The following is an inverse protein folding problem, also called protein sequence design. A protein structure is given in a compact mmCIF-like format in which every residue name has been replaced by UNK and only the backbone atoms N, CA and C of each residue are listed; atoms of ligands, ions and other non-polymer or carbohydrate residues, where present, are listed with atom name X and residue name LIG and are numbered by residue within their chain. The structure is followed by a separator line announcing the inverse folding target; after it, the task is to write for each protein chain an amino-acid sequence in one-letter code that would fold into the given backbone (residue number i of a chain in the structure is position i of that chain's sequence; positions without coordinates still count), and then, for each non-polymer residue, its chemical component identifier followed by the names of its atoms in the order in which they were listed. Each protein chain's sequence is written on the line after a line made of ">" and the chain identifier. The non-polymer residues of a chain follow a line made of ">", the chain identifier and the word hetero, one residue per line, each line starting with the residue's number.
data_IF_836130210249
#
_entry.id   IF_836130210249
#
_cell.length_a   1.000
_cell.length_b   1.000
_cell.length_c   1.000
_cell.angle_alpha   90.00
_cell.angle_beta   90.00
_cell.angle_gamma   90.00
#
_symmetry.space_group_name_H-M   'P 1'
#
loop_
_entity.id
_entity.type
_entity.pdbx_description
1 polymer ?
#
# COMPACT_ATOMS: atom_id res chain seq x y z
N UNK A 1 -13.37 7.32 28.14
CA UNK A 1 -12.58 6.64 26.83
C UNK A 1 -12.87 6.89 25.38
N UNK A 2 -12.07 8.29 25.27
CA UNK A 2 -12.62 8.99 24.03
C UNK A 2 -11.43 7.81 22.85
N UNK A 3 -12.35 7.28 22.02
CA UNK A 3 -12.23 6.43 20.93
C UNK A 3 -11.48 7.48 19.54
N UNK A 4 -10.37 7.97 20.23
CA UNK A 4 -9.62 9.15 18.99
C UNK A 4 -9.14 8.04 17.68
N UNK A 5 -10.49 8.30 16.77
CA UNK A 5 -9.93 7.46 15.26
C UNK A 5 -8.45 7.63 14.71
N UNK A 6 -7.49 7.37 14.30
CA UNK A 6 -6.33 7.19 14.38
C UNK A 6 -6.10 7.03 12.46
N UNK A 7 -6.97 6.93 11.53
CA UNK A 7 -7.54 7.23 10.59
C UNK A 7 -8.15 8.56 9.75
N UNK A 8 -7.76 9.02 9.20
CA UNK A 8 -8.31 10.38 8.63
C UNK A 8 -9.11 10.19 7.99
N UNK A 9 -9.37 9.10 7.40
CA UNK A 9 -10.35 8.48 6.14
C UNK A 9 -11.25 7.41 7.15
N UNK A 10 -12.29 7.02 7.32
CA UNK A 10 -13.04 6.27 7.63
C UNK A 10 -13.29 4.88 6.97
N UNK A 11 -13.21 3.88 7.08
CA UNK A 11 -13.49 2.77 6.27
C UNK A 11 -14.44 2.73 5.36
N UNK A 12 -14.23 2.52 4.10
CA UNK A 12 -15.52 3.16 2.76
C UNK A 12 -16.17 1.98 2.72
N UNK A 13 -17.41 1.63 2.68
CA UNK A 13 -18.64 0.65 1.88
C UNK A 13 -18.13 0.78 0.55
N UNK A 14 -17.14 0.09 -0.22
CA UNK A 14 -17.13 -0.19 -1.49
C UNK A 14 -18.04 -0.07 -2.64
N UNK A 15 -18.69 -1.08 -2.41
CA UNK A 15 -20.27 -1.30 -2.79
C UNK A 15 -21.11 -0.16 -3.01
N UNK A 16 -21.24 0.66 -1.96
CA UNK A 16 -21.98 1.59 -1.86
C UNK A 16 -21.58 2.85 -2.86
N UNK A 17 -19.68 2.78 -2.22
CA UNK A 17 -19.16 3.90 -3.17
C UNK A 17 -18.89 3.77 -4.69
N UNK A 18 -19.37 2.46 -5.41
CA UNK A 18 -19.44 2.51 -6.58
C UNK A 18 -20.78 2.72 -7.73
N UNK A 19 -21.45 2.02 -6.30
CA UNK A 19 -22.72 2.89 -6.80
C UNK A 19 -23.25 4.42 -7.27
N UNK A 20 -22.46 4.82 -6.06
CA UNK A 20 -22.73 6.58 -6.13
C UNK A 20 -22.06 7.28 -7.45
N UNK A 21 -20.46 6.62 -7.61
CA UNK A 21 -19.74 6.53 -8.90
C UNK A 21 -20.44 6.34 -10.25
N UNK A 22 -21.32 5.13 -10.15
CA UNK A 22 -21.69 5.18 -11.24
C UNK A 22 -22.78 6.10 -11.94
N UNK A 23 -23.82 6.32 -10.49
CA UNK A 23 -24.63 7.55 -10.95
C UNK A 23 -24.15 8.56 -11.40
N UNK A 24 -22.83 9.08 -10.54
CA UNK A 24 -22.25 10.70 -11.00
C UNK A 24 -21.53 10.51 -12.41
N UNK A 25 -21.07 9.29 -12.67
CA UNK A 25 -20.27 9.45 -13.90
C UNK A 25 -21.60 9.21 -15.14
N UNK A 26 -22.90 8.85 -14.81
CA UNK A 26 -24.19 9.04 -16.11
C UNK A 26 -24.42 10.14 -15.73
N UNK A 27 -24.22 11.05 -15.31
CA UNK A 27 -24.58 12.52 -15.03
C UNK A 27 -23.58 13.38 -16.04
N UNK A 28 -21.99 13.28 -15.75
CA UNK A 28 -21.41 13.65 -16.71
C UNK A 28 -21.06 12.95 -18.14
N UNK A 29 -22.15 12.25 -18.16
CA UNK A 29 -22.31 11.46 -19.46
C UNK A 29 -20.87 10.99 -19.85
N UNK A 30 -20.71 10.39 -21.68
CA UNK A 30 -19.97 9.62 -22.21
C UNK A 30 -18.46 9.81 -21.89
N UNK A 31 -17.93 10.85 -22.08
CA UNK A 31 -16.63 11.88 -22.12
C UNK A 31 -15.77 11.41 -20.76
N UNK A 32 -14.51 11.80 -20.81
CA UNK A 32 -13.81 11.44 -19.42
C UNK A 32 -13.85 13.26 -19.32
N UNK A 33 -14.45 13.07 -17.70
CA UNK A 33 -14.23 14.05 -17.00
C UNK A 33 -12.56 14.37 -16.56
N UNK A 34 -12.79 15.65 -16.63
CA UNK A 34 -11.70 16.76 -16.66
C UNK A 34 -11.74 16.96 -15.32
N UNK A 35 -10.48 17.70 -14.86
CA UNK A 35 -10.17 17.84 -13.25
C UNK A 35 -10.98 18.93 -13.16
N UNK A 36 -11.70 19.79 -13.61
CA UNK A 36 -12.47 20.43 -13.06
C UNK A 36 -13.54 20.37 -12.68
N UNK A 37 -14.29 19.16 -13.33
CA UNK A 37 -15.02 18.00 -12.70
C UNK A 37 -14.81 17.39 -11.78
N UNK A 38 -13.71 16.72 -11.53
CA UNK A 38 -13.51 15.97 -10.35
C UNK A 38 -12.91 16.56 -8.90
N UNK A 39 -13.04 17.65 -8.95
CA UNK A 39 -12.71 18.76 -8.08
C UNK A 39 -13.77 18.83 -7.57
N UNK A 40 -15.00 19.24 -8.07
CA UNK A 40 -16.11 19.84 -8.34
C UNK A 40 -16.62 18.44 -7.27
N UNK A 41 -16.73 17.09 -7.77
CA UNK A 41 -17.27 15.96 -6.87
C UNK A 41 -16.19 15.94 -5.63
N UNK A 42 -14.89 16.31 -5.43
CA UNK A 42 -14.38 16.09 -4.13
C UNK A 42 -14.59 17.00 -3.23
N UNK A 43 -14.85 18.62 -4.20
CA UNK A 43 -15.63 19.39 -2.83
C UNK A 43 -16.63 19.20 -2.17
N UNK A 44 -17.67 18.76 -2.89
CA UNK A 44 -18.95 18.37 -2.90
C UNK A 44 -19.58 16.92 -1.76
N UNK A 45 -18.66 16.16 -2.25
CA UNK A 45 -18.95 14.95 -1.25
C UNK A 45 -17.59 14.97 -0.67
N UNK A 46 -16.22 13.46 -0.71
CA UNK A 46 -15.04 13.63 -0.17
C UNK A 46 -14.18 12.84 -1.73
N UNK A 47 -12.88 13.15 -1.46
CA UNK A 47 -11.75 12.30 -2.68
C UNK A 47 -12.18 10.84 -2.59
N UNK A 48 -12.91 10.51 -1.46
CA UNK A 48 -13.05 9.13 -2.16
C UNK A 48 -14.15 8.76 -3.24
N UNK A 49 -15.27 9.42 -3.43
CA UNK A 49 -16.00 9.47 -4.60
C UNK A 49 -15.50 9.60 -6.06
N UNK A 50 -14.94 11.29 -5.42
CA UNK A 50 -14.05 11.73 -6.68
C UNK A 50 -12.99 10.47 -7.22
N UNK A 51 -12.72 9.95 -6.78
CA UNK A 51 -11.50 8.99 -6.90
C UNK A 51 -11.73 7.73 -7.78
N UNK A 52 -13.10 7.38 -7.27
CA UNK A 52 -13.82 6.13 -7.60
C UNK A 52 -14.54 6.97 -8.85
N UNK A 53 -15.28 7.52 -9.01
CA UNK A 53 -15.66 8.08 -10.87
C UNK A 53 -14.83 8.37 -11.53
N UNK A 54 -13.65 8.91 -11.20
CA UNK A 54 -12.24 8.71 -12.37
C UNK A 54 -11.55 7.27 -12.52
N UNK A 55 -11.76 6.98 -11.75
CA UNK A 55 -11.37 5.00 -12.03
C UNK A 55 -12.36 4.43 -12.91
N UNK A 56 -14.12 4.06 -12.63
CA UNK A 56 -14.69 4.23 -13.27
C UNK A 56 -14.98 4.70 -14.99
N UNK A 57 -14.64 6.06 -14.68
CA UNK A 57 -14.57 6.73 -16.46
C UNK A 57 -13.25 6.52 -17.00
N UNK A 58 -11.98 5.91 -16.34
CA UNK A 58 -10.62 5.32 -16.54
C UNK A 58 -11.10 3.74 -17.38
N UNK A 59 -11.83 3.41 -16.99
CA UNK A 59 -12.51 1.61 -17.20
C UNK A 59 -12.81 1.84 -18.22
N UNK A 60 -14.07 2.78 -18.33
CA UNK A 60 -14.86 3.13 -19.53
C UNK A 60 -14.06 3.33 -20.67
N UNK A 61 -13.20 3.91 -20.70
CA UNK A 61 -12.37 4.61 -21.98
C UNK A 61 -11.58 3.57 -22.87
N UNK A 62 -11.85 3.22 -24.06
CA UNK A 62 -11.91 2.49 -24.89
C UNK A 62 -10.06 2.24 -25.08
N UNK A 63 -9.10 3.42 -24.65
CA UNK A 63 -7.90 3.12 -25.00
C UNK A 63 -7.36 2.61 -23.71
N UNK A 64 -7.87 3.22 -22.74
CA UNK A 64 -7.20 3.20 -21.25
C UNK A 64 -7.57 1.92 -20.04
N UNK A 65 -9.16 1.70 -20.59
CA UNK A 65 -9.27 0.86 -20.25
C UNK A 65 -8.98 -0.77 -20.33
N UNK A 66 -9.16 -0.70 -21.68
CA UNK A 66 -7.89 -2.48 -21.87
C UNK A 66 -7.12 -2.63 -20.94
N UNK A 67 -6.73 -1.48 -21.03
CA UNK A 67 -4.86 -1.96 -20.22
C UNK A 67 -5.24 -2.33 -18.46
N UNK A 68 -6.17 -1.54 -18.41
CA UNK A 68 -6.48 -1.40 -16.62
C UNK A 68 -7.23 -3.43 -16.68
N UNK A 69 -8.07 -3.34 -17.56
CA UNK A 69 -8.50 -4.49 -17.34
C UNK A 69 -7.86 -5.91 -17.32
N UNK A 70 -6.74 -5.48 -18.65
CA UNK A 70 -5.94 -6.65 -19.04
C UNK A 70 -4.93 -6.66 -17.49
N UNK A 71 -4.70 -5.65 -16.98
CA UNK A 71 -3.83 -5.83 -15.50
C UNK A 71 -4.79 -6.18 -14.20
N UNK A 72 -6.54 -6.03 -14.14
CA UNK A 72 -6.85 -6.71 -13.50
C UNK A 72 -7.39 -8.25 -14.26
N UNK A 73 -7.14 -8.59 -15.05
CA UNK A 73 -7.39 -9.91 -15.52
C UNK A 73 -5.42 -11.33 -15.44
N UNK A 74 -4.78 -9.91 -15.08
CA UNK A 74 -3.38 -10.93 -15.26
C UNK A 74 -3.69 -11.37 -13.95
N UNK A 75 -3.52 -13.22 -13.92
CA UNK A 75 -3.55 -13.94 -13.43
C UNK A 75 -2.11 -13.31 -12.63
N UNK A 76 -2.41 -13.09 -11.10
CA UNK A 76 -1.64 -13.10 -10.34
C UNK A 76 -0.52 -14.07 -10.47
N UNK A 77 0.34 -14.25 -10.38
CA UNK A 77 1.44 -15.13 -11.70
C UNK A 77 1.57 -16.20 -10.30
N UNK A 78 1.19 -17.18 -10.61
CA UNK A 78 2.04 -18.55 -9.38
C UNK A 78 2.71 -18.86 -9.62
N UNK A 79 4.05 -18.11 -10.70
CA UNK A 79 5.43 -17.93 -10.72
C UNK A 79 6.16 -17.65 -9.07
N UNK A 80 6.27 -19.51 -8.50
CA UNK A 80 7.43 -19.71 -7.71
C UNK A 80 8.58 -19.36 -8.76
N UNK A 81 9.19 -18.23 -7.91
CA UNK A 81 10.30 -17.26 -8.24
C UNK A 81 11.93 -18.35 -7.28
N UNK A 82 11.86 -19.31 -8.58
CA UNK A 82 13.14 -19.96 -8.13
C UNK A 82 14.22 -19.22 -6.92
N UNK A 83 14.98 -20.04 -6.42
CA UNK A 83 16.09 -18.90 -5.28
C UNK A 83 15.33 -17.62 -5.02
N UNK A 84 14.32 -17.43 -4.73
CA UNK A 84 13.59 -16.16 -4.47
C UNK A 84 14.87 -15.89 -3.30
N UNK A 85 14.84 -14.61 -3.18
CA UNK A 85 15.45 -13.82 -2.11
C UNK A 85 14.69 -13.93 -1.17
N UNK A 86 15.20 -13.72 0.07
CA UNK A 86 14.27 -13.99 1.53
C UNK A 86 13.90 -12.21 1.27
N UNK A 87 12.48 -11.97 1.55
CA UNK A 87 12.24 -10.52 1.81
C UNK A 87 12.03 -10.28 3.54
N UNK A 88 12.69 -8.61 3.28
CA UNK A 88 12.66 -8.34 4.76
C UNK A 88 11.80 -7.08 4.68
N UNK A 89 11.03 -7.13 5.86
CA UNK A 89 9.71 -5.85 5.93
C UNK A 89 10.53 -5.22 7.17
N UNK A 90 11.16 -4.23 7.33
CA UNK A 90 10.89 -2.78 7.92
C UNK A 90 10.47 -2.33 8.38
N UNK A 91 9.54 -2.39 9.53
CA UNK A 91 8.27 -2.12 10.49
C UNK A 91 8.66 -0.67 10.27
N UNK A 92 7.06 0.63 10.31
CA UNK A 92 7.10 1.67 10.76
C UNK A 92 6.77 1.72 12.24
N UNK A 93 6.67 3.09 12.32
CA UNK A 93 6.71 3.46 14.03
C UNK A 93 4.93 2.95 14.75
N UNK A 94 5.21 2.70 16.20
CA UNK A 94 3.71 2.25 16.49
C UNK A 94 3.28 0.99 16.01
N UNK A 95 3.81 -0.27 14.91
CA UNK A 95 3.23 -0.88 14.71
C UNK A 95 3.03 -2.00 15.61
N UNK A 96 3.73 -2.36 16.67
CA UNK A 96 2.93 -2.68 18.09
C UNK A 96 1.79 -2.56 18.26
N UNK A 97 1.70 -1.02 18.83
CA UNK A 97 1.26 -0.44 19.47
C UNK A 97 -0.79 -0.30 18.89
N UNK A 98 -0.42 0.13 17.45
CA UNK A 98 -1.72 0.52 16.73
C UNK A 98 -1.43 -0.95 15.27
N UNK A 99 -1.52 -2.10 15.57
CA UNK A 99 -1.66 -3.16 14.46
C UNK A 99 -2.45 -3.05 13.25
N UNK A 100 -3.63 -2.09 13.60
CA UNK A 100 -4.57 -1.72 13.07
C UNK A 100 -3.89 -1.11 11.89
N UNK A 101 -2.93 -0.22 11.67
CA UNK A 101 -2.26 0.72 10.72
C UNK A 101 -1.61 -0.14 9.73
N UNK A 102 -1.55 -1.46 10.34
CA UNK A 102 -0.47 -2.22 9.08
C UNK A 102 0.76 -2.26 8.85
N UNK A 103 1.51 -1.00 9.82
CA UNK A 103 2.42 -0.76 9.90
C UNK A 103 3.46 -1.68 9.94
N UNK A 104 3.18 -2.86 10.31
CA UNK A 104 4.11 -4.05 10.61
C UNK A 104 4.44 -4.84 9.47
N UNK A 105 3.37 -4.24 7.96
CA UNK A 105 3.35 -4.96 7.00
C UNK A 105 2.95 -6.56 6.82
N UNK A 106 2.13 -6.75 7.27
CA UNK A 106 1.41 -7.85 7.66
C UNK A 106 0.62 -8.34 6.11
N UNK A 107 -0.16 -7.46 5.70
CA UNK A 107 -0.34 -7.47 3.85
C UNK A 107 0.63 -7.86 3.20
N UNK A 108 1.68 -7.24 3.37
CA UNK A 108 2.77 -7.48 2.35
C UNK A 108 3.39 -8.96 2.41
N UNK A 109 3.51 -9.42 3.81
CA UNK A 109 3.83 -10.44 4.46
C UNK A 109 3.25 -11.62 3.78
N UNK A 110 2.23 -11.52 3.76
CA UNK A 110 0.78 -12.20 3.61
C UNK A 110 0.47 -12.37 1.71
N UNK A 111 0.73 -11.68 0.91
CA UNK A 111 0.70 -11.14 -0.60
C UNK A 111 1.99 -12.24 -0.57
N UNK A 112 3.42 -11.85 -0.23
CA UNK A 112 4.81 -12.03 -0.47
C UNK A 112 4.62 -13.95 -0.23
N UNK A 113 4.07 -14.42 0.88
CA UNK A 113 4.18 -15.63 1.01
C UNK A 113 3.11 -16.61 0.04
N UNK A 114 2.14 -15.73 -0.69
CA UNK A 114 0.98 -16.49 -1.45
C UNK A 114 1.75 -16.81 -2.82
N UNK A 115 2.96 -15.87 -3.18
CA UNK A 115 4.36 -16.26 -4.15
C UNK A 115 5.10 -16.98 -3.74
N UNK A 116 5.05 -17.43 -2.95
CA UNK A 116 6.11 -18.82 -2.35
C UNK A 116 7.41 -17.94 -1.44
N UNK A 117 7.14 -16.93 -1.16
CA UNK A 117 8.26 -16.34 -0.77
C UNK A 117 8.56 -16.13 0.41
N UNK A 118 9.77 -16.61 0.99
CA UNK A 118 10.38 -16.41 2.52
C UNK A 118 10.30 -14.99 3.07
N UNK A 119 9.50 -14.65 4.24
CA UNK A 119 9.11 -13.73 4.39
C UNK A 119 9.75 -13.41 5.60
N UNK A 120 10.63 -12.38 6.19
CA UNK A 120 10.64 -11.90 7.80
C UNK A 120 10.75 -10.52 8.18
N UNK A 121 10.24 -10.16 9.28
CA UNK A 121 10.21 -8.36 9.80
C UNK A 121 11.64 -8.32 10.83
N UNK A 122 11.92 -7.43 9.66
CA UNK A 122 13.13 -6.37 10.75
C UNK A 122 12.95 -6.61 12.30
N UNK A 123 13.86 -6.61 12.84
CA UNK A 123 13.26 -6.96 14.70
C UNK A 123 13.45 -5.14 15.21
N UNK A 124 13.27 -4.36 14.78
CA UNK A 124 13.34 -2.81 14.86
C UNK A 124 12.37 -2.80 15.88
N UNK A 125 12.71 -1.38 17.05
CA UNK A 125 11.84 -0.94 17.82
C UNK A 125 10.47 -0.15 17.44
N UNK A 126 9.06 -0.50 17.94
CA UNK A 126 8.31 0.20 17.80
C UNK A 126 8.25 1.55 17.94
N UNK A 127 8.81 1.99 18.85
CA UNK A 127 8.91 3.23 19.64
C UNK A 127 10.27 4.24 19.65
N UNK A 128 11.21 2.96 18.92
CA UNK A 128 12.45 3.53 18.89
C UNK A 128 13.13 4.63 18.07
N UNK A 129 13.74 5.05 18.01
CA UNK A 129 14.85 6.12 17.24
C UNK A 129 14.93 5.80 16.53
N UNK A 130 15.25 6.30 14.88
CA UNK A 130 16.02 6.33 13.68
C UNK A 130 17.66 5.13 13.97
N UNK A 131 18.20 6.39 15.16
CA UNK A 131 19.06 6.01 14.79
C UNK A 131 19.71 4.24 15.89
N UNK A 132 19.31 4.06 17.24
CA UNK A 132 18.99 3.25 17.33
C UNK A 132 18.15 2.03 16.67
N UNK A 133 17.01 2.33 15.83
CA UNK A 133 16.52 0.98 14.66
C UNK A 133 17.71 1.05 13.68
N UNK A 134 18.36 1.65 13.29
CA UNK A 134 19.38 1.93 12.57
C UNK A 134 20.58 0.65 12.98
N UNK A 135 21.13 0.36 14.33
CA UNK A 135 22.37 -0.05 14.39
C UNK A 135 21.44 -1.55 15.06
N UNK A 136 20.08 -1.83 14.92
CA UNK A 136 19.48 -3.24 15.23
C UNK A 136 18.89 -3.43 13.26
N UNK A 137 18.88 -2.92 12.36
CA UNK A 137 18.57 -3.18 11.53
C UNK A 137 20.24 -3.80 10.56
N UNK A 138 21.21 -3.21 10.79
CA UNK A 138 22.55 -3.29 10.59
C UNK A 138 22.90 -4.27 11.12
N UNK A 139 23.13 -4.29 12.27
CA UNK A 139 23.40 -5.67 13.15
C UNK A 139 22.71 -6.90 12.36
N UNK A 140 20.81 -6.75 12.62
CA UNK A 140 20.60 -8.48 11.52
C UNK A 140 20.74 -8.35 10.49
N UNK A 141 20.96 -7.47 9.66
CA UNK A 141 21.34 -7.68 8.05
C UNK A 141 22.93 -8.13 8.27
N UNK A 142 23.96 -7.86 8.48
CA UNK A 142 25.15 -8.28 8.51
C UNK A 142 25.51 -9.81 9.27
N UNK A 143 24.80 -9.52 10.21
CA UNK A 143 25.25 -11.09 11.49
C UNK A 143 24.46 -12.14 10.97
N UNK A 144 23.30 -11.86 10.30
CA UNK A 144 22.28 -13.37 10.41
C UNK A 144 21.43 -13.69 9.29
N UNK A 145 21.81 -12.57 8.30
CA UNK A 145 20.85 -12.80 6.92
C UNK A 145 22.52 -12.99 6.29
N UNK A 146 21.94 -14.06 5.35
CA UNK A 146 22.99 -14.96 5.19
C UNK A 146 22.88 -15.39 3.26
N UNK A 147 22.20 -14.73 2.64
CA UNK A 147 21.43 -15.20 1.46
C UNK A 147 20.88 -13.71 0.80
N UNK A 148 20.87 -13.88 -0.66
CA UNK A 148 19.94 -12.56 -1.41
C UNK A 148 18.99 -11.92 -0.29
N UNK A 149 18.49 -11.01 -0.19
CA UNK A 149 17.51 -10.13 0.41
C UNK A 149 17.12 -9.30 -0.37
N UNK A 150 15.65 -8.66 -0.32
CA UNK A 150 15.31 -7.64 -0.80
C UNK A 150 14.63 -7.05 0.52
N UNK A 151 14.75 -5.89 0.65
CA UNK A 151 14.40 -4.48 1.50
C UNK A 151 13.09 -3.90 1.01
N UNK A 152 11.85 -4.20 1.32
CA UNK A 152 10.56 -3.11 1.82
C UNK A 152 10.47 -2.98 3.05
N UNK A 153 10.04 -1.52 3.01
CA UNK A 153 10.06 -0.74 3.79
C UNK A 153 9.14 0.22 4.27
N UNK A 154 8.38 0.09 5.71
CA UNK A 154 7.21 0.84 6.11
C UNK A 154 7.24 2.47 6.58
N UNK A 155 6.93 3.46 6.11
CA UNK A 155 6.57 4.70 6.79
C UNK A 155 7.94 5.14 7.17
N UNK A 156 8.01 4.84 8.40
CA UNK A 156 9.80 5.13 9.34
C UNK A 156 10.87 4.38 9.25
N UNK A 157 10.08 3.26 8.65
CA UNK A 157 11.16 2.29 8.13
C UNK A 157 11.96 3.04 7.20
N UNK A 158 11.49 3.16 5.98
CA UNK A 158 11.94 4.15 5.14
C UNK A 158 13.42 4.95 5.36
N UNK A 159 13.09 6.06 6.60
CA UNK A 159 14.19 6.52 6.76
C UNK A 159 15.34 5.57 7.45
N UNK A 160 15.10 4.72 8.12
CA UNK A 160 16.23 4.08 8.75
C UNK A 160 16.86 2.93 7.66
N UNK A 161 16.17 2.84 6.55
CA UNK A 161 16.49 1.97 5.28
C UNK A 161 17.43 2.67 4.31
N UNK A 162 17.45 4.18 4.24
CA UNK A 162 18.30 5.17 3.79
C UNK A 162 19.02 5.67 4.13
N UNK A 163 19.60 5.38 5.94
CA UNK A 163 20.38 6.01 6.53
C UNK A 163 21.29 4.49 6.66
N UNK A 164 20.85 3.28 6.62
CA UNK A 164 21.52 2.08 6.72
C UNK A 164 22.52 2.16 4.77
N UNK A 165 21.78 2.63 3.73
CA UNK A 165 22.47 2.36 2.54
C UNK A 165 23.33 3.55 2.44
N UNK A 166 23.29 4.83 3.09
CA UNK A 166 24.77 6.05 2.88
C UNK A 166 25.44 5.53 4.17
N UNK A 167 25.76 4.75 4.99
CA UNK A 167 26.35 4.25 5.24
C UNK A 167 27.58 3.51 4.72
#
# INVERSE_FOLDING_TARGET
>A
MLTRRLFAAPMSDELALAEQASARLAELGPTMPDAAAINAIAGAADANLASRVLYEALLRDPGRGAFIREIDAALVGTVAVQNAPLLIIVPGMFYREYPEIGADGELIAGIATKFGLNVLNAPTSSLGSIRENLEILHNFLTREVRRDFWLVSMSRGSAEVKWLLQR
#
